data_IF_154336096387
#
_entry.id   IF_154336096387
#
_cell.length_a   1.000
_cell.length_b   1.000
_cell.length_c   1.000
_cell.angle_alpha   90.00
_cell.angle_beta   90.00
_cell.angle_gamma   90.00
#
_symmetry.space_group_name_H-M   'P 1'
#
loop_
_entity.id
_entity.type
_entity.pdbx_description
1 polymer ?
#
# COMPACT_ATOMS: atom_id res chain seq x y z
N UNK A 1 -26.18 -22.12 5.68
CA UNK A 1 -25.94 -20.92 4.43
C UNK A 1 -24.29 -21.13 5.25
N UNK A 2 -23.81 -21.02 3.82
CA UNK A 2 -22.39 -21.44 4.16
C UNK A 2 -21.57 -20.32 3.47
N UNK A 3 -21.46 -18.96 4.11
CA UNK A 3 -20.47 -17.83 3.93
C UNK A 3 -19.20 -18.41 3.22
N UNK A 4 -19.47 -18.63 1.39
CA UNK A 4 -18.30 -18.54 0.66
C UNK A 4 -17.90 -16.96 0.92
N UNK A 5 -16.51 -17.29 1.49
CA UNK A 5 -15.29 -16.39 1.82
C UNK A 5 -15.00 -15.97 0.73
N UNK A 6 -14.89 -14.50 -0.10
CA UNK A 6 -14.19 -14.42 -1.43
C UNK A 6 -13.30 -14.65 -1.20
N UNK A 7 -12.89 -15.75 -1.90
CA UNK A 7 -11.35 -15.87 -2.49
C UNK A 7 -10.87 -14.31 -2.60
N UNK A 8 -10.02 -14.00 -2.25
CA UNK A 8 -9.41 -13.22 -2.26
C UNK A 8 -8.00 -13.41 -3.74
N UNK A 9 -8.38 -13.15 -4.78
CA UNK A 9 -7.82 -13.70 -6.16
C UNK A 9 -6.13 -12.90 -5.53
N UNK A 10 -5.11 -14.22 -5.94
CA UNK A 10 -3.55 -13.18 -5.68
C UNK A 10 -3.13 -12.12 -6.42
N UNK A 11 -4.20 -11.78 -7.38
CA UNK A 11 -3.60 -11.11 -8.51
C UNK A 11 -4.08 -9.06 -8.35
N UNK A 12 -5.58 -9.66 -6.93
CA UNK A 12 -6.03 -8.45 -6.87
C UNK A 12 -5.42 -8.21 -5.13
N UNK A 13 -4.29 -9.04 -4.62
CA UNK A 13 -3.56 -8.99 -3.73
C UNK A 13 -2.27 -8.34 -4.26
N UNK A 14 -1.48 -8.63 -5.10
CA UNK A 14 0.01 -7.89 -5.33
C UNK A 14 -0.84 -6.87 -6.46
N UNK A 15 -1.80 -6.30 -6.79
CA UNK A 15 -2.21 -5.24 -7.61
C UNK A 15 -2.21 -4.03 -5.98
N UNK A 16 -2.93 -4.52 -4.84
CA UNK A 16 -2.82 -3.68 -3.77
C UNK A 16 -1.53 -3.16 -3.03
N UNK A 17 -0.55 -4.28 -3.34
CA UNK A 17 0.73 -4.29 -2.61
C UNK A 17 1.51 -3.09 -3.16
N UNK A 18 1.13 -3.76 -4.96
CA UNK A 18 1.62 -2.45 -5.59
C UNK A 18 0.84 -0.77 -5.60
N UNK A 19 -0.11 -0.19 -5.22
CA UNK A 19 -1.23 0.42 -5.01
C UNK A 19 -0.79 1.28 -3.55
N UNK A 20 -0.25 0.12 -3.32
CA UNK A 20 -0.05 0.31 -1.61
C UNK A 20 1.77 1.17 -1.78
N UNK A 21 2.89 0.34 -2.26
CA UNK A 21 4.15 1.09 -2.62
C UNK A 21 3.82 2.17 -3.47
N UNK A 22 2.96 2.39 -4.18
CA UNK A 22 3.05 4.27 -5.14
C UNK A 22 2.82 5.00 -4.04
N UNK A 23 1.59 4.89 -3.44
CA UNK A 23 0.99 5.76 -2.74
C UNK A 23 2.03 6.01 -1.52
N UNK A 24 2.50 5.46 -1.05
CA UNK A 24 3.65 5.72 0.10
C UNK A 24 4.99 6.38 -0.38
N UNK A 25 5.51 6.13 -1.37
CA UNK A 25 6.09 6.56 -2.35
C UNK A 25 5.40 7.99 -2.32
N UNK A 26 4.46 8.27 -2.61
CA UNK A 26 3.99 9.86 -3.58
C UNK A 26 4.04 10.65 -1.90
N UNK A 27 3.29 9.93 -0.61
CA UNK A 27 3.00 10.47 0.48
C UNK A 27 4.85 10.65 0.68
N UNK A 28 5.76 9.87 0.57
CA UNK A 28 7.19 9.61 1.12
C UNK A 28 7.26 10.84 -0.02
N UNK A 29 7.50 10.97 -1.11
CA UNK A 29 7.78 12.88 -1.52
C UNK A 29 7.24 13.92 -1.16
N UNK A 30 6.68 13.87 -1.17
CA UNK A 30 5.41 15.07 -0.76
C UNK A 30 5.97 15.81 0.64
N UNK A 31 6.41 14.67 1.51
CA UNK A 31 6.67 15.00 3.26
C UNK A 31 8.01 15.27 2.77
N UNK A 32 8.83 14.10 2.47
CA UNK A 32 10.35 15.02 2.22
C UNK A 32 10.45 16.47 1.25
N UNK A 33 9.67 16.99 0.79
CA UNK A 33 9.86 17.84 -0.09
C UNK A 33 9.09 19.22 0.65
N UNK A 34 8.45 18.93 1.98
CA UNK A 34 7.80 19.88 2.67
C UNK A 34 8.39 19.89 3.79
N UNK A 35 9.53 18.36 4.12
CA UNK A 35 10.45 19.06 5.47
C UNK A 35 12.04 18.61 4.91
N UNK A 36 12.13 19.33 3.84
CA UNK A 36 13.68 18.91 3.28
C UNK A 36 14.18 17.88 3.83
N UNK A 37 14.02 16.87 4.19
CA UNK A 37 14.75 15.27 5.28
C UNK A 37 13.92 13.97 4.15
N UNK A 38 14.80 13.78 3.15
CA UNK A 38 15.29 12.90 2.44
C UNK A 38 14.67 11.07 2.98
N UNK A 39 15.10 11.07 4.00
CA UNK A 39 14.53 9.71 4.74
C UNK A 39 13.09 9.62 5.12
N UNK A 40 12.53 10.17 4.08
CA UNK A 40 10.98 10.30 4.75
C UNK A 40 10.66 9.44 3.39
N UNK A 41 11.19 9.57 2.61
CA UNK A 41 11.22 8.60 1.35
C UNK A 41 11.37 6.88 1.32
N UNK A 42 12.35 6.12 1.78
CA UNK A 42 12.54 5.28 2.62
C UNK A 42 11.41 4.69 3.54
N UNK A 43 10.94 5.64 4.26
CA UNK A 43 9.93 5.35 5.31
C UNK A 43 8.72 5.78 4.62
N UNK A 44 8.15 6.22 3.62
CA UNK A 44 6.92 6.17 2.91
C UNK A 44 6.32 5.45 2.01
N UNK A 45 7.41 4.43 1.10
CA UNK A 45 7.75 3.43 0.90
C UNK A 45 7.12 2.27 1.70
N UNK A 46 8.30 2.13 2.55
CA UNK A 46 8.10 1.02 3.72
C UNK A 46 6.64 1.33 4.50
N UNK A 47 5.99 2.25 4.69
CA UNK A 47 4.64 2.39 5.04
C UNK A 47 3.33 1.97 4.02
N UNK A 48 3.88 2.40 2.58
CA UNK A 48 2.89 1.86 1.41
C UNK A 48 3.13 0.58 1.51
N UNK A 49 4.20 -0.56 1.81
CA UNK A 49 4.22 -1.79 1.44
C UNK A 49 3.14 -2.34 2.65
N UNK A 50 3.36 -1.82 3.38
CA UNK A 50 3.07 -2.48 5.64
C UNK A 50 1.49 -2.16 5.06
N UNK A 51 1.18 -0.83 4.50
CA UNK A 51 -0.24 -0.47 4.16
C UNK A 51 -1.17 -1.93 3.33
N UNK A 52 -0.53 -1.61 1.88
CA UNK A 52 -0.72 -2.64 0.95
C UNK A 52 -0.67 -4.20 1.39
N UNK A 53 0.21 -4.25 1.92
CA UNK A 53 0.38 -6.14 2.64
C UNK A 53 -1.03 -6.14 3.74
N UNK A 54 -1.66 -5.14 4.65
CA UNK A 54 -2.00 -5.50 5.46
C UNK A 54 -3.84 -5.23 4.79
N UNK A 55 -3.94 -4.13 4.18
CA UNK A 55 -5.07 -4.01 4.24
C UNK A 55 -6.06 -4.89 3.29
N UNK A 56 -7.03 -5.60 3.19
CA UNK A 56 -7.67 -6.37 2.45
C UNK A 56 -8.18 -5.88 1.18
N UNK A 57 -7.69 -6.28 0.10
CA UNK A 57 -7.84 -5.81 -1.27
C UNK A 57 -9.24 -5.60 -1.56
N UNK A 58 -9.92 -4.62 -2.07
CA UNK A 58 -11.28 -4.33 -2.39
C UNK A 58 -12.36 -5.62 -2.87
N UNK A 59 -12.92 -6.06 -2.54
CA UNK A 59 -13.63 -6.87 -3.07
C UNK A 59 -14.46 -6.19 -4.12
N UNK A 60 -14.16 -6.88 -5.80
CA UNK A 60 -13.64 -7.16 -6.56
C UNK A 60 -14.90 -8.01 -6.86
#
# INVERSE_FOLDING_TARGET
>A
MTKKKPSVSPEARRKQIIIGIIMGAIVGVVISLLTQFWLWLPAGVALGLASGAIMKPPEQ
#
